data_IF_608370416577
#
_entry.id   IF_608370416577
#
_cell.length_a   1.000
_cell.length_b   1.000
_cell.length_c   1.000
_cell.angle_alpha   90.00
_cell.angle_beta   90.00
_cell.angle_gamma   90.00
#
_symmetry.space_group_name_H-M   'P 1'
#
loop_
_entity.id
_entity.type
_entity.pdbx_description
1 polymer ?
#
# COMPACT_ATOMS: atom_id res chain seq x y z
N UNK A 1 -31.57 7.01 -4.04
CA UNK A 1 -30.44 5.82 -3.70
C UNK A 1 -29.66 5.34 -4.89
N UNK A 2 -30.24 5.03 -6.13
CA UNK A 2 -29.86 4.83 -7.03
C UNK A 2 -28.13 5.06 -7.71
N UNK A 3 -28.61 6.80 -7.89
CA UNK A 3 -27.24 7.51 -8.70
C UNK A 3 -25.97 6.78 -7.42
N UNK A 4 -26.08 7.22 -5.96
CA UNK A 4 -24.91 6.67 -4.90
C UNK A 4 -24.26 5.44 -4.97
N UNK A 5 -25.27 4.54 -6.33
CA UNK A 5 -24.76 3.38 -6.02
C UNK A 5 -23.74 3.15 -7.21
N UNK A 6 -24.51 3.91 -8.62
CA UNK A 6 -23.76 4.00 -9.74
C UNK A 6 -22.31 4.53 -9.82
N UNK A 7 -22.15 5.80 -8.72
CA UNK A 7 -21.21 6.85 -8.19
C UNK A 7 -19.82 5.62 -7.61
N UNK A 8 -20.36 5.38 -7.15
CA UNK A 8 -19.36 4.11 -6.03
C UNK A 8 -18.78 3.30 -6.98
N UNK A 9 -19.87 2.46 -7.80
CA UNK A 9 -19.37 1.42 -8.79
C UNK A 9 -18.08 2.26 -9.63
N UNK A 10 -18.53 3.01 -10.23
CA UNK A 10 -17.68 4.21 -11.24
C UNK A 10 -16.13 4.33 -10.81
N UNK A 11 -16.34 4.90 -9.57
CA UNK A 11 -15.15 5.21 -8.24
C UNK A 11 -14.16 3.92 -8.07
N UNK A 12 -15.08 2.59 -8.13
CA UNK A 12 -14.44 1.51 -8.01
C UNK A 12 -13.70 0.87 -9.06
N UNK A 13 -14.03 1.20 -10.04
CA UNK A 13 -13.89 0.68 -11.40
C UNK A 13 -12.73 1.52 -11.84
N UNK A 14 -12.97 3.14 -11.43
CA UNK A 14 -11.36 3.75 -11.71
C UNK A 14 -10.38 3.42 -10.89
N UNK A 15 -10.55 3.60 -9.75
CA UNK A 15 -9.28 2.90 -8.68
C UNK A 15 -8.91 1.56 -8.66
N UNK A 16 -9.96 0.62 -9.64
CA UNK A 16 -9.32 -0.24 -10.10
C UNK A 16 -8.81 -0.92 -11.50
N UNK A 17 -8.90 0.42 -12.29
CA UNK A 17 -8.12 0.66 -13.24
C UNK A 17 -7.13 1.32 -13.08
N UNK A 18 -7.04 2.13 -12.43
CA UNK A 18 -5.41 2.78 -11.57
C UNK A 18 -5.14 2.38 -10.63
N UNK A 19 -4.35 1.13 -10.30
CA UNK A 19 -3.70 0.34 -9.62
C UNK A 19 -2.85 1.48 -8.37
N UNK A 20 -2.03 1.69 -9.08
CA UNK A 20 -1.78 3.24 -8.29
C UNK A 20 -2.12 3.87 -7.18
N UNK A 21 -3.49 3.89 -7.80
CA UNK A 21 -4.13 4.94 -6.73
C UNK A 21 -5.26 3.84 -5.70
N UNK A 22 -5.24 2.53 -5.95
CA UNK A 22 -6.03 1.32 -5.14
C UNK A 22 -5.01 1.82 -3.47
N UNK A 23 -3.39 1.42 -3.82
CA UNK A 23 -2.46 1.85 -2.61
C UNK A 23 -3.35 3.12 -1.95
N UNK A 24 -3.28 4.27 -1.88
CA UNK A 24 -3.42 5.32 -1.90
C UNK A 24 -4.79 5.28 -0.66
N UNK A 25 -5.59 4.69 -1.59
CA UNK A 25 -7.28 4.76 -0.95
C UNK A 25 -7.27 3.86 -0.29
N UNK A 26 -6.38 2.36 -0.04
CA UNK A 26 -6.30 1.98 1.34
C UNK A 26 -5.52 2.37 2.35
N UNK A 27 -4.62 3.46 2.64
CA UNK A 27 -4.09 4.48 3.22
C UNK A 27 -5.24 4.94 3.76
N UNK A 28 -5.99 5.88 2.98
CA UNK A 28 -6.86 6.43 3.57
C UNK A 28 -8.16 5.95 4.08
N UNK A 29 -8.53 4.95 3.79
CA UNK A 29 -9.17 4.08 4.73
C UNK A 29 -9.21 3.55 5.97
N UNK A 30 -7.92 3.16 5.91
CA UNK A 30 -7.35 2.62 7.07
C UNK A 30 -6.65 3.86 8.17
N UNK A 31 -6.78 5.13 7.56
CA UNK A 31 -6.81 5.85 8.39
C UNK A 31 -7.84 6.32 8.95
N UNK A 32 -9.34 6.48 8.13
CA UNK A 32 -10.98 6.76 8.50
C UNK A 32 -10.91 5.73 9.72
N UNK A 33 -10.30 4.35 9.41
CA UNK A 33 -11.13 3.69 10.57
C UNK A 33 -9.89 3.65 11.56
N UNK A 34 -8.74 4.23 11.62
CA UNK A 34 -8.02 3.63 12.54
C UNK A 34 -8.25 3.95 14.16
N UNK A 35 -9.31 5.29 14.65
CA UNK A 35 -9.73 5.30 15.45
C UNK A 35 -10.50 3.69 15.80
N UNK A 36 -11.10 3.00 15.59
CA UNK A 36 -12.39 1.59 15.46
C UNK A 36 -11.62 0.81 15.55
N UNK A 37 -10.19 0.27 14.57
CA UNK A 37 -9.16 -0.90 15.01
C UNK A 37 -8.91 -0.30 15.93
N UNK A 38 -8.08 0.99 16.55
CA UNK A 38 -7.52 1.01 17.76
C UNK A 38 -8.01 0.31 19.10
N UNK A 39 -9.46 0.95 18.62
CA UNK A 39 -10.29 0.80 20.02
C UNK A 39 -10.99 -0.63 20.28
N UNK A 40 -10.73 -1.62 18.97
CA UNK A 40 -10.69 -3.11 18.70
C UNK A 40 -9.99 -3.80 19.85
N UNK A 41 -8.49 -2.97 19.57
CA UNK A 41 -7.50 -3.78 20.17
C UNK A 41 -7.61 -3.49 21.58
N UNK A 42 -7.60 -2.21 21.95
CA UNK A 42 -7.67 -1.89 23.32
C UNK A 42 -9.32 -0.72 23.23
N UNK A 43 -9.67 -1.29 23.93
CA UNK A 43 -11.03 -0.20 24.48
C UNK A 43 -10.77 0.69 25.03
N UNK A 44 -9.84 0.56 26.28
CA UNK A 44 -9.60 1.59 26.99
C UNK A 44 -8.76 2.95 26.24
N UNK A 45 -8.08 3.06 25.10
CA UNK A 45 -7.52 3.67 24.40
C UNK A 45 -8.63 4.68 23.81
N UNK A 46 -8.05 5.97 24.42
CA UNK A 46 -8.42 7.20 23.38
C UNK A 46 -7.48 7.47 22.01
N UNK A 47 -8.40 8.06 21.61
CA UNK A 47 -8.47 8.19 19.83
C UNK A 47 -7.44 7.95 19.31
N UNK A 48 -6.28 9.08 20.18
CA UNK A 48 -5.22 8.80 19.67
C UNK A 48 -3.94 8.13 20.57
N UNK A 49 -4.75 7.90 21.75
CA UNK A 49 -3.28 7.09 23.24
C UNK A 49 -3.55 5.55 22.62
N UNK A 50 -3.48 4.94 22.05
CA UNK A 50 -3.29 3.74 21.47
C UNK A 50 -1.71 3.33 21.80
N UNK A 51 -1.09 4.01 22.09
CA UNK A 51 0.35 3.78 22.41
C UNK A 51 1.21 2.91 21.29
N UNK A 52 2.02 2.23 21.59
CA UNK A 52 3.01 1.43 20.04
C UNK A 52 2.00 0.93 18.82
N UNK A 53 0.70 0.36 19.23
CA UNK A 53 -0.48 -0.07 18.44
C UNK A 53 -0.25 1.03 17.12
N UNK A 54 -0.67 2.29 17.64
CA UNK A 54 -1.00 3.60 16.51
C UNK A 54 0.23 3.90 15.95
N UNK A 55 1.55 3.46 16.31
CA UNK A 55 2.69 3.83 15.29
C UNK A 55 2.95 2.71 14.52
N UNK A 56 2.58 1.49 15.43
CA UNK A 56 2.36 0.80 13.86
C UNK A 56 1.71 0.54 12.80
N UNK A 57 0.61 1.18 12.85
CA UNK A 57 -1.12 1.47 12.23
C UNK A 57 -0.40 2.48 11.29
N UNK A 58 0.45 3.88 11.90
CA UNK A 58 0.49 5.06 10.92
C UNK A 58 1.39 4.39 10.07
N UNK A 59 2.58 3.81 10.44
CA UNK A 59 3.40 3.84 9.73
C UNK A 59 3.39 2.24 8.32
N UNK A 60 2.14 1.74 8.37
CA UNK A 60 0.93 0.91 7.45
C UNK A 60 1.22 1.92 6.54
N UNK A 61 0.10 3.24 6.95
CA UNK A 61 -0.51 3.74 6.38
C UNK A 61 -0.07 4.75 5.46
N UNK A 62 1.46 4.83 6.05
CA UNK A 62 2.26 5.75 5.33
C UNK A 62 3.10 5.15 4.59
N UNK A 63 2.94 3.62 4.41
CA UNK A 63 3.81 3.13 3.65
C UNK A 63 2.85 2.69 2.45
N UNK A 64 1.58 2.60 2.72
CA UNK A 64 0.84 3.10 1.68
C UNK A 64 0.51 3.75 0.59
N UNK A 65 0.07 5.03 1.62
CA UNK A 65 0.48 6.35 0.78
C UNK A 65 1.73 6.72 -0.46
N UNK A 66 2.91 6.35 0.42
CA UNK A 66 4.17 6.53 -0.24
C UNK A 66 4.01 5.53 -1.34
N UNK A 67 4.17 4.44 -1.58
CA UNK A 67 4.07 3.75 -2.28
C UNK A 67 2.74 4.09 -3.87
N UNK A 68 2.17 4.51 -3.55
CA UNK A 68 1.10 4.97 -4.44
C UNK A 68 1.82 6.41 -4.94
N UNK A 69 2.18 7.08 -4.36
CA UNK A 69 2.71 8.24 -4.62
C UNK A 69 4.14 8.09 -5.43
N UNK A 70 4.93 6.84 -5.18
CA UNK A 70 6.10 6.21 -6.28
C UNK A 70 5.88 5.46 -7.29
N UNK A 71 4.81 4.98 -7.33
CA UNK A 71 4.02 4.56 -8.01
C UNK A 71 3.48 5.37 -9.10
N UNK A 72 2.59 6.50 -9.27
CA UNK A 72 2.41 7.92 -9.56
C UNK A 72 3.36 8.24 -10.16
N UNK A 73 4.82 8.59 -9.71
CA UNK A 73 6.07 9.42 -10.00
C UNK A 73 7.28 7.93 -11.23
N UNK A 74 6.91 7.13 -11.11
CA UNK A 74 7.58 6.18 -11.49
C UNK A 74 6.68 6.26 -13.17
N UNK A 75 5.24 6.16 -12.97
CA UNK A 75 4.66 5.85 -14.18
C UNK A 75 4.75 7.58 -15.23
N UNK A 76 5.33 8.60 -14.22
CA UNK A 76 5.14 10.08 -15.13
C UNK A 76 7.03 10.01 -15.61
N UNK A 77 7.64 9.55 -14.45
CA UNK A 77 9.19 9.99 -15.23
C UNK A 77 9.72 9.07 -15.66
N UNK A 78 9.76 7.83 -15.36
CA UNK A 78 9.79 6.27 -16.88
C UNK A 78 8.82 5.18 -16.87
N UNK A 79 7.94 5.85 -17.54
CA UNK A 79 6.84 4.71 -18.61
C UNK A 79 6.95 3.41 -18.97
N UNK A 80 8.24 3.13 -19.43
CA UNK A 80 8.90 2.23 -19.70
C UNK A 80 8.66 1.35 -18.64
N UNK A 81 9.63 1.74 -17.41
CA UNK A 81 9.43 0.84 -16.20
C UNK A 81 8.54 0.62 -15.71
N UNK A 82 7.52 1.05 -15.83
CA UNK A 82 6.14 1.24 -15.28
C UNK A 82 5.40 -0.21 -16.08
N UNK A 83 5.95 0.36 -17.34
CA UNK A 83 4.94 -0.80 -18.39
C UNK A 83 5.68 -1.81 -17.87
N UNK A 84 7.01 -2.51 -17.68
CA UNK A 84 7.52 -3.81 -17.92
C UNK A 84 7.47 -4.17 -16.53
N UNK A 85 7.05 -3.74 -15.49
CA UNK A 85 6.40 -3.95 -14.28
C UNK A 85 4.84 -4.62 -14.00
N UNK A 86 4.68 -4.23 -15.02
CA UNK A 86 2.81 -4.02 -15.16
C UNK A 86 2.81 -5.31 -16.02
N UNK A 87 3.28 -5.19 -16.77
CA UNK A 87 3.19 -6.61 -18.77
C UNK A 87 3.93 -7.58 -18.66
N UNK A 88 5.06 -7.35 -18.22
CA UNK A 88 6.19 -8.06 -18.55
C UNK A 88 6.66 -8.61 -18.11
N UNK A 89 6.95 -8.23 -16.23
CA UNK A 89 7.81 -8.75 -15.13
C UNK A 89 7.36 -10.44 -14.98
N UNK A 90 6.50 -10.35 -14.60
CA UNK A 90 5.32 -11.82 -14.49
C UNK A 90 6.00 -13.07 -15.20
N UNK A 91 5.80 -12.90 -16.34
CA UNK A 91 6.67 -13.36 -17.45
C UNK A 91 8.15 -13.74 -17.31
N UNK A 92 8.71 -12.77 -17.07
CA UNK A 92 10.48 -12.84 -16.74
C UNK A 92 11.01 -13.44 -15.27
N UNK A 93 9.87 -13.28 -14.57
CA UNK A 93 10.23 -13.56 -13.28
C UNK A 93 9.80 -15.38 -13.51
N UNK A 94 8.91 -15.68 -14.53
CA UNK A 94 8.86 -17.46 -14.16
C UNK A 94 9.99 -17.60 -15.15
N UNK A 95 10.83 -17.46 -16.06
CA UNK A 95 12.61 -17.75 -16.62
C UNK A 95 13.18 -17.89 -15.44
N UNK A 96 13.23 -17.11 -14.66
CA UNK A 96 14.25 -17.09 -13.72
C UNK A 96 14.54 -18.06 -12.96
N UNK A 97 15.75 -18.67 -12.61
CA UNK A 97 16.02 -19.55 -11.82
C UNK A 97 15.91 -19.82 -10.27
N UNK A 98 15.67 -20.82 -9.48
CA UNK A 98 14.73 -21.11 -8.54
C UNK A 98 15.64 -20.17 -7.90
N UNK A 99 16.84 -20.07 -7.50
CA UNK A 99 17.92 -19.46 -6.69
C UNK A 99 17.78 -17.61 -6.62
N UNK A 100 17.70 -17.18 -8.03
CA UNK A 100 17.53 -16.13 -8.38
C UNK A 100 16.08 -15.70 -7.66
N UNK A 101 15.27 -16.37 -8.06
CA UNK A 101 13.46 -15.75 -7.81
C UNK A 101 13.72 -15.73 -6.53
N UNK A 102 14.40 -16.73 -5.58
CA UNK A 102 14.61 -16.68 -3.68
C UNK A 102 15.25 -15.56 -3.62
N UNK A 103 16.34 -14.90 -4.03
CA UNK A 103 16.64 -13.75 -3.85
C UNK A 103 16.03 -12.47 -3.81
N UNK A 104 15.65 -12.54 -4.99
CA UNK A 104 14.77 -11.35 -5.60
C UNK A 104 13.30 -11.08 -4.63
N UNK A 105 12.45 -12.21 -4.40
CA UNK A 105 11.29 -12.73 -3.20
C UNK A 105 11.81 -11.85 -2.14
N UNK A 106 13.33 -12.44 -1.70
CA UNK A 106 13.61 -12.05 0.27
C UNK A 106 14.38 -10.84 -0.38
N UNK A 107 14.55 -10.45 -1.11
CA UNK A 107 15.16 -8.57 -1.24
C UNK A 107 14.01 -7.74 -1.19
N UNK A 108 13.05 -8.07 -2.22
CA UNK A 108 11.71 -7.52 -2.03
C UNK A 108 10.66 -7.31 -0.41
N UNK A 109 11.20 -8.81 0.33
CA UNK A 109 10.76 -9.02 1.58
C UNK A 109 11.14 -7.77 2.65
N UNK A 110 12.56 -7.74 2.24
CA UNK A 110 13.23 -7.00 2.91
C UNK A 110 13.69 -5.05 2.91
N UNK A 111 13.22 -5.08 1.91
CA UNK A 111 12.93 -3.78 1.56
C UNK A 111 11.79 -2.97 2.07
N UNK A 112 10.85 -4.13 2.19
CA UNK A 112 9.37 -3.46 2.32
C UNK A 112 9.29 -3.37 4.37
N UNK A 113 9.99 -4.26 4.82
CA UNK A 113 10.12 -4.53 5.91
C UNK A 113 10.96 -3.46 6.70
N UNK A 114 11.79 -2.96 5.76
CA UNK A 114 13.04 -1.97 5.74
C UNK A 114 11.93 -0.94 5.99
N UNK A 115 11.31 -0.29 5.22
CA UNK A 115 10.68 0.98 5.07
C UNK A 115 9.56 0.66 5.95
N UNK A 116 9.02 -0.45 6.36
CA UNK A 116 7.96 -0.34 7.29
C UNK A 116 8.62 0.45 8.92
N UNK A 117 9.93 -0.48 9.07
CA UNK A 117 10.53 -0.21 10.17
C UNK A 117 11.32 1.32 10.59
N UNK A 118 11.38 2.14 9.33
CA UNK A 118 11.96 3.14 9.31
C UNK A 118 11.00 4.31 9.89
N UNK A 119 9.59 4.23 8.69
CA UNK A 119 8.41 4.68 9.03
C UNK A 119 8.04 4.79 10.61
N UNK A 120 7.80 3.45 11.41
CA UNK A 120 7.59 3.56 12.42
C UNK A 120 8.71 3.95 13.48
N UNK A 121 9.89 4.09 12.99
CA UNK A 121 10.89 5.18 13.91
C UNK A 121 10.61 6.47 14.07
N UNK A 122 9.97 7.30 12.75
CA UNK A 122 9.74 8.38 12.51
C UNK A 122 8.59 9.34 13.17
N UNK A 123 7.81 8.05 13.22
CA UNK A 123 6.46 8.22 13.92
C UNK A 123 6.54 8.32 15.29
#
# INVERSE_FOLDING_TARGET
>A
MKHFKSFFKDVWNYVKVWRELSSIVVGFILWMKSHILLRWIDPTSATYDAGIFQIILFAVIALFVLHGVVRILMKLIWPTTDNYLDNEFATDFKTLESWQKLKLTTSIFFAFLFAAVLLARVL
#
